data_IF_872917594875
#
_entry.id   IF_872917594875
#
_cell.length_a   1.000
_cell.length_b   1.000
_cell.length_c   1.000
_cell.angle_alpha   90.00
_cell.angle_beta   90.00
_cell.angle_gamma   90.00
#
_symmetry.space_group_name_H-M   'P 1'
#
loop_
_entity.id
_entity.type
_entity.pdbx_description
1 polymer ?
#
# COMPACT_ATOMS: atom_id res chain seq x y z
N UNK A 1 -7.69 -32.61 7.97
CA UNK A 1 -8.84 -31.48 7.51
C UNK A 1 -8.24 -30.14 8.61
N UNK A 2 -8.41 -30.33 10.14
CA UNK A 2 -8.42 -29.26 11.05
C UNK A 2 -6.97 -29.15 11.54
N UNK A 3 -5.69 -30.38 11.44
CA UNK A 3 -4.74 -29.93 11.43
C UNK A 3 -3.99 -30.01 10.13
N UNK A 4 -4.35 -30.13 9.04
CA UNK A 4 -4.19 -29.35 7.87
C UNK A 4 -4.18 -27.80 7.85
N UNK A 5 -5.56 -27.44 8.31
CA UNK A 5 -5.73 -25.85 8.28
C UNK A 5 -4.99 -25.31 9.85
N UNK A 6 -4.81 -25.80 10.46
CA UNK A 6 -3.97 -25.26 11.35
C UNK A 6 -2.87 -25.08 11.29
N UNK A 7 -2.06 -25.80 10.53
CA UNK A 7 -0.59 -26.37 10.13
C UNK A 7 -0.43 -24.68 9.17
N UNK A 8 -1.13 -25.16 7.75
CA UNK A 8 -1.43 -23.53 7.39
C UNK A 8 -1.56 -22.30 7.71
N UNK A 9 -2.63 -22.54 8.57
CA UNK A 9 -2.73 -21.19 9.50
C UNK A 9 -1.43 -20.28 10.30
N UNK A 10 -0.67 -21.56 10.46
CA UNK A 10 0.83 -20.93 11.52
C UNK A 10 1.88 -20.66 10.38
N UNK A 11 2.26 -21.31 9.57
CA UNK A 11 2.83 -21.22 8.36
C UNK A 11 2.53 -19.63 7.99
N UNK A 12 1.53 -18.97 7.39
CA UNK A 12 0.64 -18.07 6.97
C UNK A 12 1.10 -16.74 7.91
N UNK A 13 1.28 -17.46 9.40
CA UNK A 13 1.43 -16.35 10.43
C UNK A 13 2.85 -15.46 10.54
N UNK A 14 3.45 -17.52 10.23
CA UNK A 14 5.01 -17.06 10.31
C UNK A 14 5.63 -16.04 8.61
N UNK A 15 4.45 -16.42 7.60
CA UNK A 15 5.60 -15.84 6.13
C UNK A 15 5.12 -14.50 6.38
N UNK A 16 3.73 -14.21 7.26
CA UNK A 16 3.12 -12.32 7.17
C UNK A 16 4.31 -11.87 7.91
N UNK A 17 4.98 -12.46 9.32
CA UNK A 17 5.82 -12.06 9.85
C UNK A 17 7.26 -11.87 9.17
N UNK A 18 7.68 -12.74 8.48
CA UNK A 18 8.64 -13.05 8.02
C UNK A 18 8.88 -11.71 6.95
N UNK A 19 7.49 -11.44 5.64
CA UNK A 19 7.27 -10.69 4.92
C UNK A 19 7.53 -9.09 5.15
N UNK A 20 6.53 -8.68 6.63
CA UNK A 20 6.96 -7.05 7.37
C UNK A 20 8.27 -7.13 7.67
N UNK A 21 9.12 -8.40 7.88
CA UNK A 21 10.37 -7.93 8.47
C UNK A 21 11.26 -7.69 7.31
N UNK A 22 10.98 -8.62 6.08
CA UNK A 22 11.88 -8.12 4.98
C UNK A 22 11.50 -6.71 4.70
N UNK A 23 10.44 -6.31 4.30
CA UNK A 23 9.23 -4.97 4.33
C UNK A 23 10.99 -4.15 5.15
N UNK A 24 10.36 -4.16 6.45
CA UNK A 24 10.94 -3.48 7.51
C UNK A 24 12.60 -3.33 7.07
N UNK A 25 13.78 -3.94 6.41
CA UNK A 25 14.70 -3.91 6.52
C UNK A 25 14.77 -3.21 4.86
N UNK A 26 14.14 -3.78 3.92
CA UNK A 26 14.73 -3.10 2.27
C UNK A 26 14.40 -1.21 3.11
N UNK A 27 12.97 -1.25 3.42
CA UNK A 27 12.98 0.24 3.87
C UNK A 27 13.95 1.11 4.45
N UNK A 28 14.36 0.30 5.80
CA UNK A 28 15.34 0.96 6.37
C UNK A 28 16.70 1.37 5.76
N UNK A 29 17.10 0.46 5.01
CA UNK A 29 18.30 0.58 3.99
C UNK A 29 17.81 1.61 2.97
N UNK A 30 16.47 1.57 2.13
CA UNK A 30 16.28 2.91 1.08
C UNK A 30 16.03 4.56 2.14
N UNK A 31 15.48 4.58 2.86
CA UNK A 31 15.05 5.52 3.57
C UNK A 31 16.27 5.89 4.80
N UNK A 32 17.67 5.00 4.66
CA UNK A 32 18.72 5.12 5.79
C UNK A 32 18.16 5.85 7.13
N UNK A 33 16.77 5.29 7.41
CA UNK A 33 15.79 5.66 8.67
C UNK A 33 15.25 4.51 9.43
N UNK A 34 14.56 4.74 10.42
CA UNK A 34 14.34 3.65 11.07
C UNK A 34 12.16 4.10 11.27
N UNK A 35 12.27 5.20 11.71
CA UNK A 35 10.96 6.29 11.96
C UNK A 35 10.29 6.04 10.73
N UNK A 36 10.72 6.34 9.59
CA UNK A 36 10.10 6.64 8.19
C UNK A 36 9.56 5.04 8.02
N UNK A 37 10.71 3.76 7.89
CA UNK A 37 9.73 2.63 7.90
C UNK A 37 8.42 2.50 8.71
N UNK A 38 8.71 2.58 10.08
CA UNK A 38 7.44 2.85 11.17
C UNK A 38 6.45 3.20 10.51
N UNK A 39 6.41 4.61 10.10
CA UNK A 39 5.22 5.47 9.67
C UNK A 39 4.48 4.76 8.70
N UNK A 40 5.40 4.15 7.08
CA UNK A 40 4.63 3.26 6.31
C UNK A 40 4.59 2.25 6.28
N UNK A 41 4.58 1.10 8.07
CA UNK A 41 4.75 -0.10 8.36
C UNK A 41 2.90 -0.49 9.08
N UNK A 42 2.50 1.14 9.89
CA UNK A 42 1.65 1.38 10.31
C UNK A 42 0.11 1.20 9.27
N UNK A 43 0.36 1.90 7.79
CA UNK A 43 -0.72 1.35 6.97
C UNK A 43 -0.81 0.50 6.62
N UNK A 44 0.03 -1.05 6.74
CA UNK A 44 -0.63 -2.54 6.97
C UNK A 44 -1.12 -2.65 7.84
N UNK A 45 -1.36 -2.86 9.34
CA UNK A 45 -2.00 -2.59 10.12
C UNK A 45 -3.78 -1.93 9.50
N UNK A 46 -3.67 -0.54 9.04
CA UNK A 46 -5.40 -0.27 9.04
C UNK A 46 -5.70 -0.75 7.64
N UNK A 47 -4.98 -0.87 6.81
CA UNK A 47 -5.43 -2.31 5.75
C UNK A 47 -5.92 -3.40 5.82
N UNK A 48 -5.44 -4.04 7.25
CA UNK A 48 -6.33 -5.51 7.80
C UNK A 48 -7.14 -4.49 8.31
N UNK A 49 -7.79 -3.72 9.07
CA UNK A 49 -8.63 -3.29 9.70
C UNK A 49 -9.84 -3.28 8.17
N UNK A 50 -9.25 -2.25 7.16
CA UNK A 50 -10.37 -1.84 6.18
C UNK A 50 -10.50 -3.34 5.64
N UNK A 51 -9.83 -4.83 5.66
CA UNK A 51 -10.48 -5.77 5.16
C UNK A 51 -11.86 -6.51 6.37
N UNK A 52 -11.39 -6.29 7.27
CA UNK A 52 -12.34 -6.77 8.39
C UNK A 52 -13.32 -6.22 8.35
N UNK A 53 -13.48 -4.31 8.60
CA UNK A 53 -14.62 -4.31 8.48
C UNK A 53 -15.40 -4.29 6.65
N UNK A 54 -14.91 -4.41 5.69
CA UNK A 54 -15.26 -5.07 4.46
C UNK A 54 -16.06 -5.92 4.29
N UNK A 55 -15.76 -7.07 4.75
CA UNK A 55 -15.84 -8.62 4.67
C UNK A 55 -16.53 -8.55 5.97
N UNK A 56 -17.09 -7.94 7.75
CA UNK A 56 -17.90 -7.80 8.24
C UNK A 56 -19.16 -7.22 7.74
N UNK A 57 -19.00 -6.14 6.70
CA UNK A 57 -20.14 -5.25 6.25
C UNK A 57 -20.60 -5.83 5.53
N UNK A 58 -20.17 -6.67 4.50
CA UNK A 58 -20.96 -7.81 3.49
C UNK A 58 -20.86 -9.06 4.12
N UNK A 59 -21.02 -9.76 4.88
CA UNK A 59 -21.19 -10.57 5.93
C UNK A 59 -20.48 -12.32 5.11
N UNK A 60 -19.19 -11.40 4.27
CA UNK A 60 -18.14 -12.49 3.68
C UNK A 60 -17.82 -13.43 4.73
N UNK A 61 -17.85 -15.03 4.17
CA UNK A 61 -17.16 -15.80 5.17
C UNK A 61 -16.14 -15.54 4.80
N UNK A 62 -14.86 -15.67 5.99
CA UNK A 62 -13.45 -15.55 6.20
C UNK A 62 -13.16 -16.81 5.69
N UNK A 63 -12.22 -17.37 4.41
CA UNK A 63 -10.93 -18.54 4.46
C UNK A 63 -9.80 -17.97 4.41
N UNK A 64 -9.27 -18.60 5.90
CA UNK A 64 -7.95 -18.09 6.60
C UNK A 64 -7.27 -18.32 5.41
N UNK A 65 -7.06 -19.46 4.11
CA UNK A 65 -6.15 -19.22 3.70
C UNK A 65 -5.60 -18.42 2.59
N UNK A 66 -7.14 -18.31 1.89
CA UNK A 66 -6.66 -16.67 0.92
C UNK A 66 -7.15 -16.02 1.51
N UNK A 67 -7.68 -15.17 2.78
CA UNK A 67 -7.70 -13.75 3.00
C UNK A 67 -6.13 -13.83 4.11
N UNK A 68 -5.73 -14.44 4.11
CA UNK A 68 -4.40 -14.84 4.54
C UNK A 68 -3.44 -14.46 3.61
N UNK A 69 -3.49 -14.75 2.25
CA UNK A 69 -2.57 -14.54 1.13
C UNK A 69 -2.63 -13.49 0.49
N UNK A 70 -4.15 -12.96 0.78
CA UNK A 70 -4.51 -11.61 0.34
C UNK A 70 -3.98 -10.48 1.32
N UNK A 71 -4.18 -10.49 2.53
CA UNK A 71 -3.42 -9.65 3.59
C UNK A 71 -2.06 -9.75 3.30
N UNK A 72 -1.24 -10.62 2.75
CA UNK A 72 0.23 -10.86 2.65
C UNK A 72 0.88 -9.95 1.47
N UNK A 73 -0.20 -10.23 0.28
CA UNK A 73 -0.10 -9.20 -0.73
C UNK A 73 -0.48 -7.91 -0.61
N UNK A 74 -1.57 -7.66 -0.02
CA UNK A 74 -2.34 -6.26 0.15
C UNK A 74 -1.00 -5.61 0.76
N UNK A 75 -0.29 -5.96 2.00
CA UNK A 75 0.91 -5.06 2.70
C UNK A 75 2.06 -4.63 1.73
N UNK A 76 2.13 -4.96 0.49
CA UNK A 76 2.95 -4.93 -0.35
C UNK A 76 2.66 -3.73 -1.00
N UNK A 77 1.41 -3.68 -1.74
CA UNK A 77 0.33 -3.20 -2.24
C UNK A 77 0.15 -1.48 -1.39
N UNK A 78 0.20 -1.84 -0.32
CA UNK A 78 -0.20 -0.55 0.88
C UNK A 78 1.24 0.30 0.96
N UNK A 79 2.37 -0.76 1.37
CA UNK A 79 3.73 -0.23 1.70
C UNK A 79 3.93 0.82 0.69
N UNK A 80 3.65 0.15 -1.14
CA UNK A 80 4.48 0.97 -2.08
C UNK A 80 3.66 2.50 -2.15
N UNK A 81 2.15 2.66 -1.88
CA UNK A 81 1.85 3.97 -2.08
C UNK A 81 1.90 4.93 -0.82
N UNK A 82 2.68 3.91 0.71
CA UNK A 82 3.32 5.02 1.49
C UNK A 82 4.95 5.29 1.42
N UNK A 83 5.72 4.80 0.59
CA UNK A 83 7.11 4.59 -0.22
C UNK A 83 7.06 6.00 -0.78
N UNK A 84 5.96 6.26 -1.86
CA UNK A 84 6.31 7.02 -2.94
C UNK A 84 5.50 8.69 -2.19
N UNK A 85 5.23 8.17 -1.38
CA UNK A 85 4.81 9.54 -0.40
C UNK A 85 5.78 10.74 0.20
N UNK A 86 5.95 9.28 1.21
CA UNK A 86 7.34 9.65 2.28
C UNK A 86 8.70 10.20 1.08
N UNK A 87 9.26 9.34 0.02
CA UNK A 87 10.21 9.43 -0.56
C UNK A 87 10.29 11.05 -0.95
N UNK A 88 9.13 11.02 -1.76
CA UNK A 88 8.44 12.60 -2.46
C UNK A 88 8.58 13.76 -1.47
N UNK A 89 8.24 13.30 -0.33
CA UNK A 89 8.30 14.66 0.83
C UNK A 89 9.92 14.64 1.24
N UNK A 90 10.56 13.95 1.48
CA UNK A 90 12.35 13.74 1.95
C UNK A 90 12.86 14.28 0.72
N UNK A 91 12.39 14.31 -0.43
CA UNK A 91 13.10 15.06 -1.85
C UNK A 91 12.15 16.38 -1.81
N UNK A 92 11.68 16.88 -1.46
CA UNK A 92 11.49 18.31 -1.21
C UNK A 92 11.57 18.99 0.10
N UNK A 93 11.92 18.03 1.47
CA UNK A 93 12.50 18.73 2.37
C UNK A 93 14.32 19.08 1.60
N UNK A 94 14.97 18.06 1.05
CA UNK A 94 16.64 17.74 1.01
C UNK A 94 16.89 18.99 -0.14
N UNK A 95 15.55 19.70 -0.87
CA UNK A 95 15.53 20.46 -1.48
C UNK A 95 15.45 21.80 -0.65
N UNK A 96 15.19 22.35 0.69
CA UNK A 96 15.19 23.21 1.49
C UNK A 96 13.67 23.53 2.15
N UNK A 97 12.61 22.93 1.14
CA UNK A 97 11.53 23.45 1.01
C UNK A 97 11.02 22.77 2.58
N UNK A 98 10.17 23.71 3.24
CA UNK A 98 9.81 23.77 4.47
C UNK A 98 8.93 23.01 5.16
N UNK A 99 8.86 21.95 5.81
CA UNK A 99 7.83 20.55 6.15
C UNK A 99 6.26 20.70 6.00
N UNK A 100 5.63 21.79 6.27
CA UNK A 100 4.56 21.98 5.50
C UNK A 100 4.11 22.29 4.34
N UNK A 101 5.01 22.97 3.58
CA UNK A 101 4.77 22.91 2.01
C UNK A 101 5.44 21.81 1.53
N UNK A 102 6.15 21.03 2.01
CA UNK A 102 6.63 19.98 1.24
C UNK A 102 5.73 18.78 1.17
N UNK A 103 4.57 18.55 2.44
CA UNK A 103 3.89 17.63 2.91
C UNK A 103 2.68 18.49 1.84
N UNK A 104 2.47 19.16 1.99
CA UNK A 104 1.19 19.77 0.95
C UNK A 104 1.34 19.35 -0.21
N UNK A 105 2.41 19.55 -0.85
CA UNK A 105 3.21 19.30 -2.39
C UNK A 105 2.74 18.12 -2.81
N UNK A 106 3.58 17.21 -1.63
CA UNK A 106 3.82 16.06 -1.81
C UNK A 106 2.79 15.01 -2.46
N UNK A 107 1.81 15.55 -0.85
CA UNK A 107 0.30 14.86 -0.93
C UNK A 107 -0.46 15.40 -2.22
N UNK A 108 -0.60 16.46 -2.97
CA UNK A 108 -1.52 17.17 -3.83
C UNK A 108 -0.86 16.20 -5.46
N UNK A 109 0.85 16.28 -5.57
CA UNK A 109 1.65 15.35 -6.59
C UNK A 109 1.01 13.78 -6.66
N UNK A 110 1.36 13.32 -5.25
CA UNK A 110 1.20 12.27 -5.21
C UNK A 110 -0.40 11.26 -5.18
N UNK A 111 -1.26 12.18 -4.43
CA UNK A 111 -2.77 11.45 -4.61
C UNK A 111 -2.98 11.19 -6.28
N UNK A 112 -3.25 11.55 -7.03
CA UNK A 112 -3.68 11.12 -8.11
C UNK A 112 -2.74 9.97 -8.93
N UNK A 113 -1.37 9.73 -8.54
CA UNK A 113 -1.20 8.35 -8.69
C UNK A 113 -1.69 6.87 -7.95
N UNK A 114 -1.65 7.72 -6.46
CA UNK A 114 -1.79 6.34 -5.56
C UNK A 114 -3.45 6.79 -5.62
N UNK A 115 -4.21 6.37 -6.22
CA UNK A 115 -5.42 6.38 -6.69
C UNK A 115 -5.80 5.48 -7.73
N UNK A 116 -5.29 6.20 -8.72
CA UNK A 116 -5.01 5.69 -9.89
C UNK A 116 -4.54 3.92 -9.43
N UNK A 117 -3.16 3.71 -8.88
CA UNK A 117 -2.79 2.41 -8.70
C UNK A 117 -3.64 1.51 -7.90
N UNK A 118 -4.64 2.28 -6.61
CA UNK A 118 -5.37 1.66 -6.15
C UNK A 118 -6.96 1.35 -7.34
N UNK A 119 -7.43 2.46 -8.04
CA UNK A 119 -8.36 2.34 -8.65
C UNK A 119 -8.11 0.64 -9.33
N UNK A 120 -6.90 1.03 -10.08
CA UNK A 120 -6.73 -0.04 -11.33
C UNK A 120 -6.62 -1.88 -10.82
N UNK A 121 -6.17 -1.66 -9.95
CA UNK A 121 -5.69 -2.94 -9.11
C UNK A 121 -7.19 -3.10 -8.54
N UNK A 122 -8.25 -2.46 -8.23
CA UNK A 122 -9.27 -2.67 -7.55
C UNK A 122 -10.35 -2.94 -9.10
N UNK A 123 -10.40 -2.30 -9.68
CA UNK A 123 -10.62 -2.56 -10.94
C UNK A 123 -10.51 -3.83 -11.54
N UNK A 124 -9.02 -4.17 -11.97
CA UNK A 124 -8.47 -5.41 -12.50
C UNK A 124 -9.34 -7.05 -11.38
N UNK A 125 -9.79 -6.58 -10.09
CA UNK A 125 -9.79 -7.98 -9.07
C UNK A 125 -11.84 -7.99 -9.20
N UNK A 126 -12.17 -6.44 -9.49
CA UNK A 126 -13.62 -7.13 -9.51
C UNK A 126 -13.93 -8.32 -10.43
N UNK A 127 -13.54 -8.33 -11.81
CA UNK A 127 -14.14 -9.45 -12.48
C UNK A 127 -14.16 -11.18 -11.74
N UNK A 128 -12.55 -11.54 -11.00
CA UNK A 128 -12.56 -12.40 -10.39
C UNK A 128 -13.29 -12.48 -9.11
N UNK A 129 -12.98 -11.36 -8.00
CA UNK A 129 -13.95 -10.98 -7.25
C UNK A 129 -15.85 -11.59 -7.46
N UNK A 130 -16.20 -10.73 -8.48
CA UNK A 130 -17.63 -11.31 -8.41
C UNK A 130 -17.62 -13.11 -9.74
N UNK A 131 -16.51 -13.27 -10.12
CA UNK A 131 -16.72 -14.55 -10.67
C UNK A 131 -17.05 -14.99 -12.04
N UNK A 132 -16.52 -13.56 -13.21
CA UNK A 132 -17.41 -13.73 -14.17
C UNK A 132 -15.85 -14.06 -14.81
N UNK A 133 -15.75 -15.29 -15.58
CA UNK A 133 -15.61 -15.79 -16.33
C UNK A 133 -15.67 -16.47 -17.69
N UNK A 134 -14.72 -16.56 -18.45
CA UNK A 134 -14.54 -16.90 -20.24
C UNK A 134 -14.90 -18.33 -20.47
N UNK A 135 -15.22 -19.19 -21.12
CA UNK A 135 -15.28 -20.68 -21.42
C UNK A 135 -13.88 -20.69 -22.46
N UNK A 136 -12.83 -20.61 -22.45
CA UNK A 136 -12.04 -20.90 -22.98
C UNK A 136 -11.61 -21.87 -24.31
N UNK A 137 -12.11 -23.29 -23.61
CA UNK A 137 -12.43 -24.10 -24.51
C UNK A 137 -13.19 -24.04 -25.67
N UNK A 138 -14.40 -23.53 -25.13
CA UNK A 138 -15.48 -22.78 -26.30
C UNK A 138 -15.12 -21.72 -27.12
N UNK A 139 -14.23 -20.81 -26.59
CA UNK A 139 -13.68 -19.62 -26.96
C UNK A 139 -12.81 -20.20 -28.12
N UNK A 140 -11.79 -20.72 -27.44
CA UNK A 140 -10.75 -21.97 -29.00
C UNK A 140 -11.66 -22.94 -29.42
N UNK A 141 -12.12 -23.61 -29.58
CA UNK A 141 -13.24 -24.30 -30.48
C UNK A 141 -13.67 -23.97 -31.27
N UNK A 142 -14.60 -22.86 -30.42
CA UNK A 142 -15.67 -22.63 -32.06
C UNK A 142 -15.24 -20.92 -32.26
N UNK A 143 -14.97 -20.01 -31.67
CA UNK A 143 -14.61 -18.80 -31.78
C UNK A 143 -15.73 -17.79 -31.04
N UNK A 144 -16.70 -18.67 -30.26
CA UNK A 144 -17.54 -17.72 -29.23
C UNK A 144 -17.30 -17.83 -28.08
N UNK A 145 -16.46 -16.95 -27.42
CA UNK A 145 -16.37 -16.51 -26.11
C UNK A 145 -17.95 -16.26 -25.16
N UNK A 146 -18.15 -17.21 -24.50
CA UNK A 146 -19.20 -17.39 -23.81
C UNK A 146 -18.73 -16.94 -22.03
N UNK A 147 -19.40 -15.55 -21.70
CA UNK A 147 -18.87 -14.97 -20.52
C UNK A 147 -20.26 -15.80 -19.43
N UNK A 148 -19.72 -16.25 -18.40
CA UNK A 148 -20.45 -16.79 -17.53
C UNK A 148 -20.21 -16.23 -16.16
N UNK A 149 -21.17 -16.05 -15.39
CA UNK A 149 -21.03 -16.08 -13.51
C UNK A 149 -20.98 -17.23 -12.97
N UNK A 150 -19.82 -17.32 -12.06
CA UNK A 150 -20.19 -18.41 -11.16
C UNK A 150 -18.72 -19.23 -11.41
N UNK A 151 -18.10 -20.33 -11.29
CA UNK A 151 -17.42 -21.29 -11.67
C UNK A 151 -16.89 -21.58 -10.24
N UNK A 152 -15.94 -22.63 -10.46
CA UNK A 152 -14.86 -23.26 -9.05
C UNK A 152 -13.73 -21.99 -8.99
N UNK A 153 -13.58 -20.91 -9.65
CA UNK A 153 -12.68 -20.34 -10.15
C UNK A 153 -12.57 -19.03 -8.56
N UNK A 154 -14.27 -18.70 -8.71
CA UNK A 154 -14.48 -17.68 -7.66
C UNK A 154 -14.81 -18.12 -6.11
N UNK A 155 -14.71 -19.47 -6.05
CA UNK A 155 -15.09 -20.19 -4.84
C UNK A 155 -13.63 -20.17 -4.40
N UNK A 156 -12.41 -20.41 -4.92
CA UNK A 156 -10.75 -20.09 -4.79
C UNK A 156 -10.49 -18.80 -4.33
N UNK A 157 -10.98 -18.10 -5.49
CA UNK A 157 -10.09 -16.91 -5.32
C UNK A 157 -10.80 -15.75 -5.45
N UNK A 158 -12.13 -15.96 -4.89
CA UNK A 158 -13.13 -14.97 -4.65
C UNK A 158 -12.52 -14.12 -3.22
N UNK A 159 -12.28 -15.16 -2.10
CA UNK A 159 -12.23 -14.39 -0.71
C UNK A 159 -10.82 -13.57 -0.84
N UNK A 160 -9.70 -14.14 -1.77
CA UNK A 160 -8.40 -13.51 -1.87
C UNK A 160 -8.64 -11.60 -2.77
N UNK A 161 -9.42 -11.84 -4.04
CA UNK A 161 -9.76 -10.67 -4.42
C UNK A 161 -10.88 -9.64 -3.85
N UNK A 162 -11.52 -10.42 -2.93
CA UNK A 162 -12.18 -9.52 -1.86
C UNK A 162 -11.50 -8.41 -0.91
N UNK A 163 -10.66 -9.82 -0.52
CA UNK A 163 -9.98 -9.09 0.74
C UNK A 163 -8.62 -7.78 0.59
N UNK A 164 -8.21 -8.14 -0.97
CA UNK A 164 -7.47 -7.07 -1.59
C UNK A 164 -8.19 -5.87 -1.79
N UNK A 165 -9.14 -6.07 -2.77
CA UNK A 165 -10.32 -5.03 -2.80
C UNK A 165 -10.79 -3.86 -1.55
N UNK A 166 -11.24 -4.78 -0.73
CA UNK A 166 -11.81 -4.00 0.58
C UNK A 166 -10.14 -3.22 1.21
N UNK A 167 -9.61 -4.24 1.61
CA UNK A 167 -7.97 -3.21 2.21
C UNK A 167 -7.61 -2.16 1.66
N UNK A 168 -7.16 -2.47 0.61
CA UNK A 168 -7.05 -1.47 -0.52
C UNK A 168 -7.76 0.11 -0.78
N UNK A 169 -9.13 -0.57 -0.83
CA UNK A 169 -10.17 0.75 -0.72
C UNK A 169 -10.05 1.88 0.54
N UNK A 170 -9.93 1.00 1.75
CA UNK A 170 -9.87 1.57 3.11
C UNK A 170 -8.57 2.08 3.15
N UNK A 171 -7.49 1.52 3.29
CA UNK A 171 -5.81 1.76 2.86
C UNK A 171 -5.42 3.02 2.71
N UNK A 172 -6.32 2.83 0.87
CA UNK A 172 -5.73 4.03 0.34
C UNK A 172 -6.12 5.59 0.82
N UNK A 173 -7.46 5.62 1.45
CA UNK A 173 -8.04 6.84 2.16
C UNK A 173 -7.01 7.02 3.32
N UNK A 174 -7.06 6.04 4.48
CA UNK A 174 -5.92 6.18 5.02
C UNK A 174 -4.79 6.35 4.65
N UNK A 175 -3.78 6.30 3.89
CA UNK A 175 -2.81 6.63 3.43
C UNK A 175 -2.44 7.96 3.04
N UNK A 176 -3.94 8.53 2.87
CA UNK A 176 -3.51 9.50 1.98
C UNK A 176 -3.55 10.62 2.81
N UNK A 177 -4.21 10.61 4.43
CA UNK A 177 -4.57 11.16 5.28
C UNK A 177 -3.35 10.49 6.59
N UNK A 178 -3.17 9.63 6.68
CA UNK A 178 -2.37 9.49 8.05
C UNK A 178 -0.90 8.87 7.95
N UNK A 179 -0.68 9.13 6.34
CA UNK A 179 0.75 9.73 6.16
C UNK A 179 1.84 10.66 6.51
N UNK A 180 0.90 11.77 5.73
CA UNK A 180 1.47 13.40 5.75
C UNK A 180 1.56 13.41 6.99
N UNK A 181 0.32 12.86 8.41
CA UNK A 181 -0.04 13.47 9.78
C UNK A 181 1.32 13.03 10.81
N UNK A 182 1.38 11.10 10.46
CA UNK A 182 2.54 10.65 11.29
C UNK A 182 3.79 11.02 10.92
N UNK A 183 4.22 11.47 9.49
CA UNK A 183 5.27 12.02 9.20
C UNK A 183 5.22 13.45 9.62
N UNK A 184 4.88 14.67 9.90
CA UNK A 184 4.62 15.84 10.65
C UNK A 184 4.69 15.34 11.86
N UNK A 185 4.13 14.78 12.67
CA UNK A 185 4.25 14.37 13.62
C UNK A 185 5.78 13.81 14.41
N UNK A 186 6.20 12.87 13.63
CA UNK A 186 7.40 12.45 13.93
C UNK A 186 8.61 13.21 13.76
N UNK A 187 8.39 14.47 12.59
CA UNK A 187 9.45 15.17 12.33
C UNK A 187 9.20 16.20 13.83
N UNK A 188 7.93 16.90 14.07
CA UNK A 188 7.93 17.76 14.99
C UNK A 188 8.41 17.51 16.69
N UNK A 189 8.32 15.39 16.86
CA UNK A 189 8.94 14.96 17.43
C UNK A 189 10.16 15.27 18.10
N UNK A 190 10.36 15.00 16.74
CA UNK A 190 12.41 15.07 16.72
C UNK A 190 12.95 15.94 16.60
N UNK A 191 12.43 17.02 16.56
CA UNK A 191 12.82 18.71 16.69
C UNK A 191 12.44 19.12 17.99
N UNK A 192 11.41 18.60 18.84
CA UNK A 192 11.10 18.98 20.25
C UNK A 192 12.56 18.42 21.00
N UNK A 193 12.86 17.14 20.79
CA UNK A 193 14.09 16.22 21.67
C UNK A 193 15.15 17.19 20.81
N UNK A 194 15.16 17.53 19.63
CA UNK A 194 16.99 17.74 19.45
C UNK A 194 16.69 19.12 19.53
N UNK A 195 16.23 20.16 19.95
CA UNK A 195 15.84 21.64 20.07
C UNK A 195 16.28 22.40 18.62
N UNK A 196 15.87 21.45 17.46
CA UNK A 196 16.21 21.77 15.86
C UNK A 196 15.28 22.75 15.57
N UNK A 197 15.47 23.61 14.63
CA UNK A 197 13.78 24.12 14.21
C UNK A 197 13.62 23.25 13.09
N UNK A 198 12.63 22.57 13.29
CA UNK A 198 11.67 21.99 12.27
C UNK A 198 11.58 22.37 10.64
N UNK A 199 11.56 23.68 10.55
CA UNK A 199 12.00 24.22 8.79
C UNK A 199 13.32 24.16 8.06
N UNK A 200 14.35 23.59 9.03
CA UNK A 200 15.42 23.79 8.96
C UNK A 200 15.78 22.69 7.79
N UNK A 201 16.24 22.19 7.25
CA UNK A 201 16.70 21.05 6.06
C UNK A 201 17.03 20.32 6.92
N UNK A 202 16.61 18.66 6.88
CA UNK A 202 17.62 17.62 7.65
C UNK A 202 18.91 17.84 7.66
N UNK A 203 19.59 17.04 8.20
CA UNK A 203 21.59 17.35 8.25
C UNK A 203 22.22 16.67 7.14
N UNK A 204 21.06 16.08 6.18
CA UNK A 204 22.03 15.15 5.68
C UNK A 204 21.88 15.24 3.62
N UNK A 205 22.73 14.81 3.05
CA UNK A 205 22.77 15.27 1.56
C UNK A 205 23.12 16.26 1.10
N UNK A 206 24.02 17.29 0.43
CA UNK A 206 24.07 17.82 -0.84
C UNK A 206 23.70 17.32 -1.54
N UNK A 207 22.34 18.02 -2.10
CA UNK A 207 21.25 17.62 -2.99
C UNK A 207 21.81 17.72 -4.77
N UNK A 208 22.48 16.75 -5.03
CA UNK A 208 22.77 16.97 -6.53
C UNK A 208 22.28 17.71 -7.02
N UNK A 209 23.06 19.21 -7.46
CA UNK A 209 21.95 20.32 -8.16
C UNK A 209 21.53 19.53 -9.53
N UNK A 210 21.88 18.12 -10.47
CA UNK A 210 21.09 17.51 -11.64
C UNK A 210 19.92 16.89 -10.93
N UNK A 211 20.04 16.15 -9.75
CA UNK A 211 18.58 15.68 -9.31
C UNK A 211 17.78 16.42 -8.69
N UNK A 212 17.89 17.80 -8.46
CA UNK A 212 17.18 18.97 -7.96
C UNK A 212 16.33 19.15 -9.54
N UNK A 213 17.08 19.56 -9.92
CA UNK A 213 16.98 20.25 -11.61
C UNK A 213 15.62 19.34 -12.50
N UNK A 214 15.94 17.41 -12.26
CA UNK A 214 14.85 16.88 -13.38
C UNK A 214 13.72 16.59 -11.95
N UNK A 215 14.02 16.81 -10.87
CA UNK A 215 12.35 17.11 -10.14
C UNK A 215 11.85 17.68 -10.38
N UNK A 216 12.19 19.25 -10.40
CA UNK A 216 11.06 20.22 -10.57
C UNK A 216 10.29 20.23 -12.07
N UNK A 217 9.18 20.57 -11.46
CA UNK A 217 7.67 20.21 -12.07
C UNK A 217 7.76 21.49 -13.50
N UNK A 218 7.78 21.78 -14.51
CA UNK A 218 7.78 22.65 -15.68
C UNK A 218 6.79 24.23 -15.14
N UNK A 219 6.12 23.87 -14.52
CA UNK A 219 5.46 24.81 -13.93
C UNK A 219 5.70 25.74 -12.85
N UNK A 220 7.07 25.90 -12.31
CA UNK A 220 8.03 26.45 -11.44
C UNK A 220 9.35 27.30 -12.13
N UNK A 221 9.28 27.35 -13.53
CA UNK A 221 10.71 27.35 -14.04
C UNK A 221 10.27 28.60 -14.60
#
# INVERSE_FOLDING_TARGET
AQEDQKETSDFLGVAAIGALALIFIVLVTQFNSVSKPLIILTEVIFSIIGVMLGLAITGMNISIVMTGVGIIALAGIVVKNGILLVEFTDMLRSQGMNLHDALVLAGRTRLNPVILTATAAILGLIPLAVGLNIDFYELFNSGHGHFYLGGESVVFWGPLAWTIIFGLSFATLVTLLVVPVMYLLNEKIHAAFTGRDVNSPPPTVPADREEVEAATPPVLA
#
